data_IF_457211535925
#
_entry.id   IF_457211535925
#
_cell.length_a   1.000
_cell.length_b   1.000
_cell.length_c   1.000
_cell.angle_alpha   90.00
_cell.angle_beta   90.00
_cell.angle_gamma   90.00
#
_symmetry.space_group_name_H-M   'P 1'
#
loop_
_entity.id
_entity.type
_entity.pdbx_description
1 polymer ?
#
# COMPACT_ATOMS: atom_id res chain seq x y z
N UNK A 1 18.95 -0.07 27.25
CA UNK A 1 18.61 1.28 27.04
C UNK A 1 17.92 1.81 27.85
N UNK A 2 18.50 3.43 28.19
CA UNK A 2 18.37 4.11 28.98
C UNK A 2 16.92 4.22 29.46
N UNK A 3 16.47 4.25 30.46
CA UNK A 3 14.68 4.54 30.74
C UNK A 3 14.67 5.58 31.70
N UNK A 4 15.37 6.30 32.27
CA UNK A 4 15.87 7.47 32.51
C UNK A 4 15.60 9.06 31.17
N UNK A 5 16.85 8.63 30.55
CA UNK A 5 16.65 9.42 29.30
C UNK A 5 15.48 9.38 28.90
N UNK A 6 14.86 8.21 28.50
CA UNK A 6 13.57 8.04 27.67
C UNK A 6 12.39 8.87 28.73
N UNK A 7 12.17 8.40 29.90
CA UNK A 7 11.24 9.01 31.21
C UNK A 7 11.48 10.88 30.74
N UNK A 8 12.47 11.14 30.55
CA UNK A 8 13.18 12.69 31.18
C UNK A 8 12.26 12.99 29.13
N UNK A 9 12.74 12.83 28.35
CA UNK A 9 12.65 13.61 27.05
C UNK A 9 11.38 12.91 26.88
N UNK A 10 10.66 11.91 27.19
CA UNK A 10 9.25 11.95 26.59
C UNK A 10 7.83 12.87 27.76
N UNK A 11 8.87 13.46 28.79
CA UNK A 11 8.02 14.18 28.74
C UNK A 11 8.18 15.80 28.13
N UNK A 12 8.84 16.12 27.88
CA UNK A 12 9.11 17.04 26.80
C UNK A 12 7.92 17.36 25.70
N UNK A 13 7.36 16.20 25.54
CA UNK A 13 6.42 15.89 24.10
C UNK A 13 4.96 15.26 25.28
N UNK A 14 4.54 15.70 25.90
CA UNK A 14 3.34 15.56 26.87
C UNK A 14 2.03 15.01 26.20
N UNK A 15 1.25 14.10 26.09
CA UNK A 15 -0.48 14.41 26.09
C UNK A 15 -1.03 15.68 26.30
N UNK A 16 -1.59 15.99 25.59
CA UNK A 16 -2.14 17.48 26.03
C UNK A 16 -3.32 16.66 26.96
N UNK A 17 -3.64 17.64 28.06
CA UNK A 17 -4.91 16.94 28.67
C UNK A 17 -6.22 17.13 28.09
N UNK A 18 -7.28 15.55 28.47
CA UNK A 18 -8.01 16.16 27.86
C UNK A 18 -8.11 16.08 26.54
N UNK A 19 -6.75 15.64 25.57
CA UNK A 19 -6.82 15.53 24.37
C UNK A 19 -7.37 13.63 23.90
N UNK A 20 -8.49 13.36 23.50
CA UNK A 20 -8.95 11.99 23.24
C UNK A 20 -8.12 12.13 21.38
N UNK A 21 -6.85 11.33 21.48
CA UNK A 21 -6.55 10.72 20.28
C UNK A 21 -7.04 10.06 19.25
N UNK A 22 -7.48 10.57 18.06
CA UNK A 22 -8.16 9.02 17.57
C UNK A 22 -7.30 8.34 16.98
N UNK A 23 -6.77 6.64 17.03
CA UNK A 23 -6.36 6.04 16.18
C UNK A 23 -6.93 5.26 15.31
N UNK A 24 -7.06 5.51 14.09
CA UNK A 24 -7.42 4.72 12.53
C UNK A 24 -7.01 4.78 11.75
N UNK A 25 -7.57 4.39 10.47
CA UNK A 25 -6.90 4.03 9.26
C UNK A 25 -5.87 4.30 8.46
N UNK A 26 -5.30 5.60 8.79
CA UNK A 26 -4.57 6.43 8.29
C UNK A 26 -3.32 6.61 9.27
N UNK A 27 -3.33 5.63 10.34
CA UNK A 27 -2.88 6.03 11.82
C UNK A 27 -3.72 7.37 12.72
N UNK A 28 -2.40 7.84 13.65
CA UNK A 28 -3.10 8.83 14.61
C UNK A 28 -3.43 10.07 13.07
N UNK A 29 -5.09 10.78 13.51
CA UNK A 29 -5.26 11.77 12.38
C UNK A 29 -5.56 12.40 13.44
N UNK A 30 -5.21 13.76 13.76
CA UNK A 30 -5.66 15.21 14.18
C UNK A 30 -4.66 16.23 13.66
N UNK A 31 -5.17 17.36 13.79
CA UNK A 31 -4.31 18.46 13.49
C UNK A 31 -2.76 18.41 13.62
N UNK A 32 -1.42 19.00 13.12
CA UNK A 32 -0.47 18.87 13.42
C UNK A 32 -0.23 19.31 14.69
N UNK A 33 -0.52 20.51 15.04
CA UNK A 33 0.03 20.68 16.08
C UNK A 33 -0.46 20.41 17.55
N UNK A 34 -0.84 19.01 17.56
CA UNK A 34 -1.43 18.27 18.25
C UNK A 34 -0.65 16.80 17.95
N UNK A 35 0.02 16.71 17.02
CA UNK A 35 0.67 15.26 16.58
C UNK A 35 2.19 15.17 17.67
N UNK A 36 2.67 16.21 17.76
CA UNK A 36 4.17 15.93 18.56
C UNK A 36 4.78 14.62 18.85
N UNK A 37 3.21 14.44 20.17
CA UNK A 37 3.53 13.65 21.17
C UNK A 37 3.30 12.48 21.07
N UNK A 38 3.14 12.13 19.41
CA UNK A 38 2.87 11.11 18.98
C UNK A 38 3.74 10.80 18.11
N UNK A 39 4.45 11.77 17.50
CA UNK A 39 5.54 11.55 16.67
C UNK A 39 7.16 11.06 17.37
N UNK A 40 6.98 11.40 18.13
CA UNK A 40 8.06 11.32 19.75
C UNK A 40 7.98 9.89 19.89
N UNK A 41 6.80 9.16 19.86
CA UNK A 41 6.81 8.12 20.26
C UNK A 41 6.65 6.85 19.38
N UNK A 42 6.56 7.28 18.42
CA UNK A 42 6.20 6.15 17.01
C UNK A 42 7.67 6.15 16.66
N UNK A 43 8.67 7.74 16.37
CA UNK A 43 10.18 7.34 16.22
C UNK A 43 10.81 6.98 17.12
N UNK A 44 10.34 6.60 18.47
CA UNK A 44 11.37 5.69 19.76
C UNK A 44 10.80 4.09 19.24
N UNK A 45 10.01 3.56 18.67
CA UNK A 45 9.17 2.70 18.35
C UNK A 45 10.08 2.37 16.98
N UNK A 46 9.66 2.91 16.29
CA UNK A 46 11.10 2.70 14.80
C UNK A 46 12.16 2.28 14.78
N UNK A 47 12.76 3.27 15.96
CA UNK A 47 14.49 2.77 15.79
C UNK A 47 14.39 1.62 16.86
N UNK A 48 13.66 1.34 17.80
CA UNK A 48 13.57 -0.17 18.45
C UNK A 48 13.53 -1.28 17.30
N UNK A 49 12.54 -1.28 17.00
CA UNK A 49 12.31 -2.20 15.93
C UNK A 49 13.20 -2.32 14.68
N UNK A 50 13.63 -1.42 14.59
CA UNK A 50 15.35 -1.52 13.60
C UNK A 50 16.17 -1.84 14.11
N UNK A 51 16.23 -1.40 15.81
CA UNK A 51 17.58 -2.25 16.12
C UNK A 51 17.35 -3.72 16.24
N UNK A 52 16.06 -3.74 16.67
CA UNK A 52 15.58 -5.63 16.87
C UNK A 52 15.90 -6.71 15.32
N UNK A 53 15.29 -5.73 14.93
CA UNK A 53 15.29 -6.78 13.16
C UNK A 53 16.82 -6.56 12.34
N UNK A 54 17.36 -5.66 13.06
CA UNK A 54 18.19 -5.03 12.17
C UNK A 54 17.94 -4.35 10.47
N UNK A 55 17.16 -3.63 10.70
CA UNK A 55 16.66 -3.45 9.58
C UNK A 55 16.21 -1.98 9.12
N UNK A 56 16.15 -1.24 8.27
CA UNK A 56 15.67 0.17 8.05
C UNK A 56 13.70 0.41 8.47
N UNK A 57 13.69 0.96 9.30
CA UNK A 57 12.04 1.15 9.57
C UNK A 57 11.88 2.71 9.35
N UNK A 58 10.58 3.14 8.22
CA UNK A 58 10.25 4.52 7.96
C UNK A 58 8.91 4.28 8.89
N UNK A 59 8.71 6.03 9.25
CA UNK A 59 7.44 6.79 9.43
C UNK A 59 6.92 7.31 8.24
N UNK A 60 5.99 6.86 8.27
CA UNK A 60 4.98 7.54 6.67
C UNK A 60 3.94 8.77 7.45
N UNK A 61 4.01 9.90 6.74
CA UNK A 61 3.07 10.87 7.27
C UNK A 61 1.99 11.18 5.71
N UNK A 62 0.97 10.90 6.00
CA UNK A 62 0.21 11.39 4.64
C UNK A 62 -0.97 12.18 4.84
N UNK A 63 -1.62 13.06 4.07
CA UNK A 63 -2.53 13.54 3.95
C UNK A 63 -3.77 12.90 3.06
N UNK A 64 -4.95 12.77 3.78
CA UNK A 64 -5.70 11.64 3.11
C UNK A 64 -6.87 12.51 2.62
N UNK A 65 -7.53 11.53 1.34
CA UNK A 65 -8.69 11.89 0.46
C UNK A 65 -9.23 10.46 -0.52
N UNK A 66 -9.15 9.39 0.11
CA UNK A 66 -9.68 7.85 -0.51
C UNK A 66 -10.97 7.78 0.05
N UNK A 67 -11.83 6.90 -0.38
CA UNK A 67 -13.22 5.89 0.12
C UNK A 67 -12.51 4.64 0.54
N UNK A 68 -13.71 3.90 0.96
CA UNK A 68 -13.30 2.87 1.76
C UNK A 68 -13.90 0.81 1.46
N UNK A 69 -13.18 -0.26 1.71
CA UNK A 69 -13.65 -1.47 1.12
C UNK A 69 -14.17 -2.44 2.51
N UNK A 70 -15.12 -2.56 2.98
CA UNK A 70 -15.89 -3.19 3.66
C UNK A 70 -15.89 -5.13 3.49
N UNK A 71 -15.86 -5.29 4.45
CA UNK A 71 -16.95 -6.85 4.67
C UNK A 71 -18.14 -6.85 4.66
N UNK A 72 -19.17 -7.86 3.87
CA UNK A 72 -20.42 -7.35 3.69
C UNK A 72 -20.66 -8.00 5.45
N UNK A 73 -21.72 -7.35 5.91
CA UNK A 73 -22.54 -8.31 7.08
C UNK A 73 -22.82 -9.37 7.29
N UNK A 74 -23.01 -9.70 6.31
CA UNK A 74 -23.50 -11.10 5.78
C UNK A 74 -22.18 -12.19 6.11
N UNK A 75 -21.42 -11.69 5.77
CA UNK A 75 -20.04 -12.01 5.45
C UNK A 75 -19.42 -12.90 6.63
N UNK A 76 -19.44 -11.27 7.79
CA UNK A 76 -18.74 -11.38 8.73
C UNK A 76 -19.92 -12.28 9.83
N UNK A 77 -21.08 -12.34 9.96
CA UNK A 77 -22.19 -13.33 10.58
C UNK A 77 -21.84 -14.69 10.07
N UNK A 78 -21.56 -14.93 9.16
CA UNK A 78 -21.13 -16.46 8.44
C UNK A 78 -20.17 -16.79 8.86
N UNK A 79 -19.13 -16.37 9.24
CA UNK A 79 -17.43 -16.31 9.76
C UNK A 79 -17.96 -16.90 11.50
N UNK A 80 -18.33 -15.48 11.97
CA UNK A 80 -18.59 -15.76 13.43
C UNK A 80 -19.25 -17.25 13.79
N UNK A 81 -20.79 -17.35 13.03
CA UNK A 81 -21.01 -18.81 13.39
C UNK A 81 -20.38 -20.05 13.01
N UNK A 82 -20.01 -19.82 12.45
CA UNK A 82 -18.98 -20.79 12.06
C UNK A 82 -17.56 -21.18 12.95
N UNK A 83 -17.08 -20.20 13.65
CA UNK A 83 -16.63 -20.61 14.57
C UNK A 83 -16.89 -20.67 15.85
N UNK A 84 -18.05 -20.51 15.93
CA UNK A 84 -18.65 -21.23 17.01
C UNK A 84 -19.50 -22.83 17.05
N UNK A 85 -19.59 -22.72 15.67
CA UNK A 85 -20.59 -24.42 15.12
C UNK A 85 -19.67 -25.27 15.06
N UNK A 86 -18.97 -25.14 14.37
CA UNK A 86 -17.68 -25.87 13.68
C UNK A 86 -17.14 -26.71 14.29
N UNK A 87 -16.17 -27.65 13.88
CA UNK A 87 -15.60 -28.52 14.83
C UNK A 87 -13.61 -28.53 14.58
N UNK A 88 -13.14 -29.01 14.70
CA UNK A 88 -11.34 -29.57 14.96
C UNK A 88 -11.29 -28.34 14.05
N UNK A 89 -10.50 -28.51 12.31
CA UNK A 89 -9.76 -27.54 11.78
C UNK A 89 -10.55 -26.91 11.05
N UNK A 90 -11.96 -27.23 10.83
CA UNK A 90 -12.68 -26.07 10.57
C UNK A 90 -13.34 -24.75 11.15
N UNK A 91 -13.34 -24.87 12.62
CA UNK A 91 -13.13 -23.86 13.92
C UNK A 91 -12.46 -23.20 13.67
N UNK A 92 -11.09 -24.10 13.89
CA UNK A 92 -9.52 -23.33 13.50
C UNK A 92 -9.35 -22.23 12.39
N UNK A 93 -9.79 -22.77 11.44
CA UNK A 93 -9.87 -22.09 10.40
C UNK A 93 -10.73 -20.92 10.60
N UNK A 94 -12.11 -20.67 10.72
CA UNK A 94 -12.96 -20.20 11.17
C UNK A 94 -12.50 -19.29 11.84
N UNK A 95 -11.87 -19.40 13.45
CA UNK A 95 -11.39 -18.01 14.10
C UNK A 95 -10.80 -17.12 13.57
N UNK A 96 -9.69 -18.37 13.24
CA UNK A 96 -8.85 -17.33 12.78
C UNK A 96 -9.12 -16.55 11.48
N UNK A 97 -10.60 -16.76 10.90
CA UNK A 97 -11.14 -15.87 9.94
C UNK A 97 -11.80 -14.38 10.29
N UNK A 98 -12.23 -14.95 11.71
CA UNK A 98 -12.84 -13.93 12.52
C UNK A 98 -11.92 -12.91 13.38
N UNK A 99 -10.95 -13.64 13.71
CA UNK A 99 -9.84 -12.72 14.04
C UNK A 99 -9.09 -11.87 13.52
N UNK A 100 -9.02 -11.95 11.82
CA UNK A 100 -8.30 -11.66 10.58
C UNK A 100 -9.15 -9.91 10.08
N UNK A 101 -10.78 -10.25 10.37
CA UNK A 101 -11.41 -9.50 10.44
C UNK A 101 -11.45 -8.59 11.41
N UNK A 102 -11.40 -8.76 12.20
CA UNK A 102 -11.34 -7.99 14.01
C UNK A 102 -9.80 -7.32 13.63
N UNK A 103 -8.65 -7.56 13.63
CA UNK A 103 -7.53 -7.22 12.96
C UNK A 103 -7.46 -6.33 11.84
N UNK A 104 -8.07 -6.52 10.67
CA UNK A 104 -8.21 -5.80 9.49
C UNK A 104 -8.90 -4.63 9.82
N UNK A 105 -8.58 -3.85 9.39
CA UNK A 105 -8.90 -2.65 9.60
C UNK A 105 -10.30 -2.04 8.27
N UNK A 106 -11.68 -2.79 8.32
CA UNK A 106 -12.79 -2.98 7.31
C UNK A 106 -12.58 -1.42 6.50
N UNK A 107 -12.37 -0.15 7.34
CA UNK A 107 -13.13 0.82 6.72
C UNK A 107 -12.24 1.75 6.13
N UNK A 108 -10.48 1.34 5.74
CA UNK A 108 -9.70 2.10 4.91
C UNK A 108 -8.59 1.12 5.49
N UNK A 109 -7.43 1.42 4.46
CA UNK A 109 -5.97 0.89 4.27
C UNK A 109 -5.26 0.98 5.58
N UNK A 110 -4.96 0.34 6.15
CA UNK A 110 -4.28 0.89 7.60
C UNK A 110 -2.69 -0.11 7.83
N UNK A 111 -1.76 0.92 7.80
CA UNK A 111 -0.01 0.41 7.40
C UNK A 111 0.07 -0.44 8.91
N UNK A 112 -0.42 -0.77 9.99
CA UNK A 112 -0.24 -1.25 10.83
C UNK A 112 -0.89 -2.43 11.03
N UNK A 113 -2.09 -2.25 10.95
CA UNK A 113 -3.15 -3.21 10.87
C UNK A 113 -2.01 -4.19 9.80
N UNK A 114 -2.14 -3.82 8.91
CA UNK A 114 -1.46 -4.73 7.42
C UNK A 114 -0.44 -5.06 7.66
N UNK A 115 0.65 -4.60 8.60
CA UNK A 115 2.02 -5.20 8.73
C UNK A 115 1.84 -6.53 9.93
N UNK A 116 0.80 -6.11 11.00
CA UNK A 116 0.74 -7.16 12.13
C UNK A 116 -0.32 -8.28 11.15
N UNK A 117 -0.80 -8.57 10.30
CA UNK A 117 -1.57 -9.33 9.08
C UNK A 117 -0.48 -9.62 8.53
N UNK A 118 0.32 -9.66 8.17
CA UNK A 118 1.79 -9.57 7.43
C UNK A 118 2.46 -10.76 8.04
N UNK A 119 2.52 -9.71 9.40
CA UNK A 119 3.47 -10.94 10.28
C UNK A 119 2.70 -12.47 10.96
N UNK A 120 1.33 -12.46 11.20
CA UNK A 120 0.62 -13.47 11.36
C UNK A 120 0.75 -14.18 10.39
N UNK A 121 0.56 -14.08 8.82
CA UNK A 121 0.56 -15.03 8.01
C UNK A 121 1.54 -15.55 7.87
N UNK A 122 2.46 -15.28 7.99
CA UNK A 122 4.05 -15.15 7.49
C UNK A 122 4.50 -16.29 9.06
N UNK A 123 4.01 -16.12 10.40
CA UNK A 123 4.09 -16.90 11.36
C UNK A 123 3.70 -18.19 11.38
N UNK A 124 2.24 -17.77 10.81
CA UNK A 124 1.21 -18.87 11.01
C UNK A 124 1.29 -20.28 9.45
N UNK A 125 2.66 -19.78 8.11
CA UNK A 125 2.89 -20.41 7.18
C UNK A 125 4.35 -20.89 7.70
N UNK A 126 4.85 -20.44 8.62
CA UNK A 126 6.30 -20.75 9.08
C UNK A 126 7.67 -20.34 7.85
N UNK A 127 6.71 -18.88 7.17
CA UNK A 127 7.80 -18.49 6.14
C UNK A 127 8.46 -17.16 6.40
N UNK A 128 9.63 -16.78 6.49
CA UNK A 128 10.58 -15.56 6.55
C UNK A 128 10.00 -14.35 5.16
N UNK A 129 10.57 -13.33 5.41
CA UNK A 129 10.05 -12.34 4.02
C UNK A 129 10.93 -12.42 3.38
N UNK A 130 12.30 -13.54 2.88
CA UNK A 130 12.79 -13.87 2.22
C UNK A 130 11.91 -15.19 1.28
N UNK A 131 11.37 -15.77 2.00
CA UNK A 131 10.82 -17.13 1.16
C UNK A 131 9.33 -16.34 0.90
N UNK A 132 8.81 -15.53 1.22
CA UNK A 132 7.45 -15.00 1.07
C UNK A 132 8.05 -13.72 -0.44
N UNK A 133 8.91 -13.06 -0.27
CA UNK A 133 9.12 -12.53 -1.68
C UNK A 133 9.83 -13.53 -2.79
N UNK A 134 10.47 -14.67 -2.48
CA UNK A 134 10.55 -15.55 -3.87
C UNK A 134 9.03 -16.58 -4.02
N UNK A 135 8.29 -16.11 -3.40
CA UNK A 135 6.91 -16.81 -4.02
C UNK A 135 6.72 -16.72 -5.39
N UNK A 136 7.29 -15.49 -6.06
CA UNK A 136 6.71 -15.32 -7.58
C UNK A 136 8.20 -14.14 -8.32
N UNK A 137 8.55 -14.25 -9.23
CA UNK A 137 9.64 -12.85 -9.45
C UNK A 137 8.90 -11.77 -10.22
N UNK A 138 8.54 -10.84 -9.67
CA UNK A 138 8.38 -9.29 -10.69
C UNK A 138 8.70 -9.57 -11.91
N UNK A 139 8.27 -9.15 -12.92
CA UNK A 139 8.68 -8.63 -14.24
C UNK A 139 9.63 -6.98 -13.78
N UNK A 140 10.71 -6.82 -14.29
CA UNK A 140 11.02 -5.90 -14.77
C UNK A 140 10.14 -4.94 -15.29
N UNK A 141 9.94 -4.18 -14.90
CA UNK A 141 8.74 -2.88 -14.59
C UNK A 141 8.94 -1.51 -14.10
N UNK A 142 8.58 -0.41 -15.03
CA UNK A 142 8.92 1.50 -14.57
C UNK A 142 7.61 1.87 -15.05
N UNK A 143 7.88 2.87 -13.91
CA UNK A 143 6.74 3.60 -14.24
C UNK A 143 7.53 5.41 -14.01
N UNK A 144 6.72 5.94 -14.90
CA UNK A 144 7.32 7.05 -15.42
C UNK A 144 6.23 8.78 -15.17
N UNK A 145 6.60 9.76 -14.84
CA UNK A 145 6.09 10.56 -14.57
C UNK A 145 6.26 11.92 -15.20
N UNK A 146 5.07 11.83 -16.33
CA UNK A 146 5.73 12.84 -17.70
C UNK A 146 4.76 14.40 -17.23
N UNK A 147 5.15 15.05 -17.14
CA UNK A 147 4.77 16.62 -17.19
C UNK A 147 3.99 17.18 -18.20
N UNK A 148 2.85 17.21 -17.96
CA UNK A 148 2.03 18.13 -19.16
C UNK A 148 1.15 19.07 -18.61
N UNK A 149 1.15 19.85 -19.82
CA UNK A 149 0.24 21.12 -19.73
C UNK A 149 -1.07 20.83 -19.14
N UNK A 150 -2.25 20.16 -19.48
CA UNK A 150 -3.43 19.30 -18.91
C UNK A 150 -3.61 18.30 -18.91
N UNK A 151 -3.44 17.17 -17.55
CA UNK A 151 -3.67 16.05 -17.76
C UNK A 151 -4.90 15.73 -18.35
N UNK A 152 -6.15 16.25 -18.18
CA UNK A 152 -7.55 15.74 -18.86
C UNK A 152 -7.18 15.70 -20.80
N UNK A 153 -6.41 15.86 -21.05
CA UNK A 153 -5.90 15.89 -22.52
C UNK A 153 -6.08 13.89 -22.90
N UNK A 154 -5.70 13.22 -21.79
CA UNK A 154 -6.13 11.91 -21.84
C UNK A 154 -7.05 11.70 -20.44
N UNK A 155 -7.84 10.89 -21.53
CA UNK A 155 -9.36 9.96 -20.84
C UNK A 155 -8.86 8.36 -21.06
N UNK A 156 -9.19 7.73 -19.89
CA UNK A 156 -8.94 6.23 -19.85
C UNK A 156 -10.30 5.34 -19.92
N UNK A 157 -10.21 4.12 -20.15
CA UNK A 157 -11.48 3.30 -20.21
C UNK A 157 -10.93 1.63 -19.47
N UNK A 158 -12.06 1.04 -18.99
CA UNK A 158 -11.19 -0.27 -18.70
C UNK A 158 -10.62 -0.69 -17.45
N UNK A 159 -10.93 0.24 -16.21
CA UNK A 159 -10.26 0.06 -15.14
C UNK A 159 -8.94 1.06 -15.35
N UNK A 160 -8.66 2.04 -15.87
CA UNK A 160 -7.77 3.02 -16.73
C UNK A 160 -6.66 2.43 -17.46
N UNK A 161 -7.07 0.89 -17.57
CA UNK A 161 -5.81 0.16 -19.06
C UNK A 161 -6.07 0.50 -20.03
N UNK A 162 -7.08 1.40 -20.77
CA UNK A 162 -6.88 1.95 -22.34
C UNK A 162 -7.42 3.36 -21.89
N UNK A 163 -6.16 3.71 -22.52
CA UNK A 163 -6.95 5.50 -23.39
C UNK A 163 -7.48 5.03 -24.83
N UNK A 164 -8.45 6.00 -24.14
CA UNK A 164 -9.59 6.75 -25.52
C UNK A 164 -9.08 7.87 -26.17
N UNK A 165 -8.20 9.09 -25.08
CA UNK A 165 -7.96 9.74 -26.23
C UNK A 165 -6.64 10.40 -25.68
N UNK A 166 -5.37 11.02 -26.39
CA UNK A 166 -6.09 10.91 -27.65
C UNK A 166 -6.17 9.73 -28.54
N UNK A 167 -7.32 10.07 -30.02
CA UNK A 167 -7.32 9.11 -30.88
C UNK A 167 -6.02 8.60 -31.33
N UNK A 168 -5.29 7.46 -31.42
CA UNK A 168 -4.08 6.41 -32.29
C UNK A 168 -3.45 6.17 -31.08
N UNK A 169 -3.55 6.83 -29.81
CA UNK A 169 -2.54 6.78 -28.54
C UNK A 169 -2.76 5.03 -28.20
N UNK A 170 -3.53 4.14 -28.11
CA UNK A 170 -3.80 3.20 -27.51
C UNK A 170 -3.54 2.04 -28.54
N UNK A 171 -3.67 3.03 -30.08
CA UNK A 171 -3.36 1.59 -30.57
C UNK A 171 -1.58 1.88 -30.90
N UNK A 172 -0.90 2.57 -30.82
CA UNK A 172 0.77 3.05 -30.77
C UNK A 172 0.77 1.85 -29.82
N UNK A 173 0.24 2.48 -28.43
CA UNK A 173 0.35 1.31 -27.04
C UNK A 173 0.43 0.20 -27.21
N UNK A 174 -0.39 -0.29 -27.88
CA UNK A 174 -0.95 -1.90 -28.14
C UNK A 174 0.42 -2.93 -29.34
N UNK A 175 0.58 -1.64 -30.31
CA UNK A 175 1.86 -1.83 -31.68
C UNK A 175 3.36 -2.14 -31.04
N UNK A 176 3.62 -1.19 -29.64
CA UNK A 176 4.51 -1.15 -28.93
C UNK A 176 4.77 -1.98 -28.40
N UNK A 177 3.76 -3.00 -27.36
CA UNK A 177 3.56 -3.74 -26.70
C UNK A 177 3.86 -5.00 -27.25
N UNK A 178 2.66 -5.33 -28.14
CA UNK A 178 3.26 -7.04 -29.38
C UNK A 178 4.76 -7.17 -30.11
N UNK A 179 5.70 -5.98 -29.42
CA UNK A 179 6.71 -6.48 -30.05
C UNK A 179 7.98 -7.06 -28.97
N UNK A 180 7.29 -7.38 -27.88
CA UNK A 180 7.98 -7.66 -26.38
C UNK A 180 7.34 -8.48 -26.11
N UNK A 181 8.11 -9.85 -25.06
CA UNK A 181 7.38 -10.40 -24.85
C UNK A 181 6.75 -10.54 -23.25
N UNK A 182 5.82 -11.24 -22.57
CA UNK A 182 4.92 -10.82 -21.75
C UNK A 182 5.07 -9.36 -21.27
N UNK A 183 4.94 -8.56 -22.04
CA UNK A 183 4.71 -7.36 -21.99
C UNK A 183 3.37 -6.58 -21.89
N UNK A 184 3.40 -5.60 -20.78
CA UNK A 184 2.50 -5.21 -21.01
C UNK A 184 2.49 -3.34 -20.80
N UNK A 185 1.96 -2.45 -21.24
CA UNK A 185 1.88 -0.87 -20.84
C UNK A 185 0.26 -0.46 -21.00
N UNK A 186 0.44 0.79 -20.36
CA UNK A 186 -0.44 1.74 -20.21
C UNK A 186 -0.23 3.34 -19.44
N UNK A 187 -0.85 4.05 -19.97
CA UNK A 187 -0.93 5.48 -19.67
C UNK A 187 -2.06 5.52 -19.03
N UNK A 188 -2.30 6.62 -18.39
CA UNK A 188 -3.55 7.29 -16.95
C UNK A 188 -3.12 8.55 -16.35
N UNK A 189 -3.86 9.26 -16.39
CA UNK A 189 -3.98 10.69 -15.78
C UNK A 189 -3.55 10.66 -14.51
N UNK A 190 -2.77 10.89 -13.72
CA UNK A 190 -2.75 11.75 -12.23
C UNK A 190 -3.99 12.10 -12.02
N UNK A 191 -4.16 11.76 -10.83
CA UNK A 191 -5.89 12.05 -9.64
C UNK A 191 -5.81 13.61 -9.28
N UNK A 192 -4.41 13.97 -8.87
CA UNK A 192 -3.87 15.13 -8.09
C UNK A 192 -3.09 16.21 -8.85
N UNK A 193 -2.50 15.83 -9.50
CA UNK A 193 -1.70 16.64 -10.26
C UNK A 193 -1.49 16.30 -11.93
N UNK A 194 -1.07 17.56 -12.67
CA UNK A 194 -1.00 18.09 -13.99
C UNK A 194 0.14 16.81 -14.79
N UNK A 195 0.05 16.09 -14.81
CA UNK A 195 0.96 15.06 -15.35
C UNK A 195 0.55 13.89 -15.23
N UNK A 196 0.95 12.64 -16.54
CA UNK A 196 0.50 11.75 -16.98
C UNK A 196 1.21 10.76 -16.29
N UNK A 197 0.72 9.64 -15.93
CA UNK A 197 1.84 8.22 -15.48
C UNK A 197 1.77 6.99 -16.57
N UNK A 198 3.15 7.02 -17.08
CA UNK A 198 3.42 5.71 -18.17
C UNK A 198 3.97 4.47 -17.23
N UNK A 199 3.29 3.60 -17.30
CA UNK A 199 3.70 2.44 -17.01
C UNK A 199 4.05 1.52 -18.24
N UNK A 200 5.00 0.47 -17.71
CA UNK A 200 5.36 -0.30 -18.49
C UNK A 200 6.21 -1.69 -17.98
N UNK A 201 5.73 -2.97 -18.47
CA UNK A 201 6.68 -4.18 -17.86
C UNK A 201 6.95 -4.94 -19.25
N UNK A 202 8.16 -6.04 -19.07
CA UNK A 202 8.35 -6.91 -19.63
C UNK A 202 9.11 -8.24 -19.30
N UNK A 203 9.39 -9.25 -19.94
CA UNK A 203 10.35 -10.05 -19.77
C UNK A 203 11.56 -9.89 -19.30
N UNK A 204 11.89 -8.79 -20.13
CA UNK A 204 13.42 -7.98 -19.96
C UNK A 204 13.73 -6.62 -19.87
N UNK A 205 14.81 -6.02 -19.21
CA UNK A 205 14.89 -5.00 -18.96
C UNK A 205 15.23 -4.42 -20.39
N UNK A 206 16.06 -4.97 -20.83
CA UNK A 206 16.61 -4.39 -22.50
C UNK A 206 15.19 -3.96 -23.31
N UNK A 207 14.30 -5.03 -23.27
CA UNK A 207 13.36 -4.35 -23.93
C UNK A 207 12.26 -3.63 -23.97
N UNK A 208 12.73 -3.05 -22.67
CA UNK A 208 11.73 -2.06 -21.69
C UNK A 208 12.51 -0.79 -22.20
N UNK A 209 13.56 -0.50 -22.50
CA UNK A 209 14.59 0.62 -22.42
C UNK A 209 14.60 1.33 -24.22
N UNK A 210 14.87 0.49 -24.48
CA UNK A 210 13.83 0.58 -26.00
C UNK A 210 13.17 0.62 -26.19
N UNK A 211 11.66 0.49 -25.79
CA UNK A 211 10.35 0.74 -26.12
C UNK A 211 10.11 2.26 -25.63
N UNK A 212 10.57 2.87 -24.40
CA UNK A 212 9.96 3.98 -24.08
C UNK A 212 10.72 5.64 -24.49
N UNK A 213 12.29 5.34 -25.04
CA UNK A 213 13.03 6.31 -25.51
C UNK A 213 13.41 6.43 -26.32
N UNK A 214 12.48 5.68 -27.02
CA UNK A 214 12.75 5.74 -28.92
C UNK A 214 11.19 6.52 -29.46
N UNK A 215 10.20 6.45 -28.99
CA UNK A 215 8.72 7.00 -29.25
C UNK A 215 8.51 8.41 -29.39
N UNK A 216 9.09 9.72 -29.81
CA UNK A 216 8.97 10.58 -29.55
C UNK A 216 7.50 11.53 -29.27
N UNK A 217 6.25 10.90 -29.25
CA UNK A 217 4.85 10.91 -28.99
C UNK A 217 4.35 10.60 -27.44
N UNK A 218 5.80 10.03 -26.61
CA UNK A 218 5.11 9.39 -25.46
C UNK A 218 5.77 10.82 -24.64
N UNK A 219 6.53 11.79 -25.13
CA UNK A 219 7.27 12.85 -24.06
C UNK A 219 6.45 14.14 -24.14
#
# INVERSE_FOLDING_TARGET
MDLGAITKYSALHAKPNGLILQYGTAGFRTKAEHLDHVMFRMGLLAVLRSKQTKSTIGVMVTASHNPEALFSTAVEMKIKQSAEQLEDKKRKAAKMLENIIDLFNQAAGDAISDMLVIEAILALKGLTVQQWDALYTDLPNRQLKVQVADRRVISTTDAERQAVTPPGLQEAINDLVKKYKLSRAFVRPSGTEDVVRVYAEADSQVSWDSSIEKEPNIR
#
